data_IF_189734666003
#
_entry.id   IF_189734666003
#
_cell.length_a   1.000
_cell.length_b   1.000
_cell.length_c   1.000
_cell.angle_alpha   90.00
_cell.angle_beta   90.00
_cell.angle_gamma   90.00
#
_symmetry.space_group_name_H-M   'P 1'
#
loop_
_entity.id
_entity.type
_entity.pdbx_description
1 polymer ?
#
# COMPACT_ATOMS: atom_id res chain seq x y z
N UNK A 1 -4.83 17.66 16.47
CA UNK A 1 -4.62 16.14 16.33
C UNK A 1 -4.64 15.85 14.67
N UNK A 2 -3.84 15.08 13.79
CA UNK A 2 -4.22 15.10 12.52
C UNK A 2 -4.33 13.23 12.15
N UNK A 3 -4.78 13.01 10.45
CA UNK A 3 -4.45 11.74 10.21
C UNK A 3 -3.45 12.31 9.10
N UNK A 4 -2.72 11.27 8.92
CA UNK A 4 -2.04 11.11 7.61
C UNK A 4 -2.35 9.73 6.82
N UNK A 5 -2.48 10.43 5.38
CA UNK A 5 -3.26 9.63 4.26
C UNK A 5 -2.24 9.44 3.86
N UNK A 6 -1.39 8.00 3.71
CA UNK A 6 -0.22 7.79 2.68
C UNK A 6 -0.85 7.15 1.43
N UNK A 7 -0.66 7.61 0.51
CA UNK A 7 -1.49 7.10 -1.03
C UNK A 7 -0.10 6.20 -1.72
N UNK A 8 -0.72 4.62 -2.32
CA UNK A 8 0.17 4.36 -3.53
C UNK A 8 -0.57 3.34 -4.57
N UNK A 9 -0.44 3.44 -5.65
CA UNK A 9 -0.86 2.42 -6.66
C UNK A 9 -0.54 1.75 -7.47
N UNK A 10 -1.09 0.59 -7.16
CA UNK A 10 -0.66 -0.89 -8.14
C UNK A 10 -1.68 -1.24 -9.46
N UNK A 11 -0.78 -1.76 -10.24
CA UNK A 11 -1.35 -2.46 -11.61
C UNK A 11 -1.59 -1.23 -12.76
N UNK A 12 -0.71 0.02 -12.86
CA UNK A 12 -0.65 0.70 -14.09
C UNK A 12 0.14 0.33 -15.00
N UNK A 13 1.50 -0.73 -14.37
CA UNK A 13 1.98 -1.55 -15.88
C UNK A 13 1.03 -2.36 -16.46
N UNK A 14 -0.22 -2.71 -16.69
CA UNK A 14 -1.64 -3.57 -16.82
C UNK A 14 -0.61 -4.79 -17.08
N UNK A 15 0.64 -5.80 -16.57
CA UNK A 15 0.94 -6.69 -16.93
C UNK A 15 0.21 -7.95 -16.37
N UNK A 16 0.45 -8.20 -15.43
CA UNK A 16 -0.24 -9.09 -14.88
C UNK A 16 -1.64 -8.87 -14.10
N UNK A 17 -1.50 -7.56 -13.23
CA UNK A 17 -2.76 -7.03 -12.41
C UNK A 17 -4.07 -7.04 -12.78
N UNK A 18 -5.17 -7.64 -12.56
CA UNK A 18 -6.21 -7.33 -12.88
C UNK A 18 -7.34 -6.52 -12.66
N UNK A 19 -6.69 -5.49 -11.72
CA UNK A 19 -7.00 -4.06 -12.03
C UNK A 19 -6.41 -3.48 -11.30
N UNK A 20 -6.76 -1.70 -11.61
CA UNK A 20 -5.58 -0.75 -10.98
C UNK A 20 -6.45 -0.32 -9.72
N UNK A 21 -5.46 -0.08 -8.96
CA UNK A 21 -5.55 -0.10 -7.56
C UNK A 21 -4.96 1.49 -6.85
N UNK A 22 -5.93 2.57 -6.63
CA UNK A 22 -5.29 3.53 -5.85
C UNK A 22 -5.94 3.02 -4.47
N UNK A 23 -4.97 2.63 -3.07
CA UNK A 23 -5.18 2.67 -2.02
C UNK A 23 -4.27 4.41 -1.26
N UNK A 24 -5.12 4.06 -0.15
CA UNK A 24 -4.68 4.77 0.73
C UNK A 24 -4.87 4.24 1.99
N UNK A 25 -3.60 4.51 3.16
CA UNK A 25 -3.17 3.89 4.81
C UNK A 25 -3.47 5.02 5.55
N UNK A 26 -4.10 5.32 6.60
CA UNK A 26 -4.46 6.38 7.66
C UNK A 26 -3.85 5.98 9.10
N UNK A 27 -3.56 6.89 9.69
CA UNK A 27 -2.88 6.57 10.90
C UNK A 27 -2.83 7.66 11.65
N UNK A 28 -3.01 8.28 12.61
CA UNK A 28 -2.82 9.28 13.79
C UNK A 28 -1.67 9.61 13.84
N UNK A 29 -1.25 11.40 13.75
CA UNK A 29 -0.10 11.79 13.46
C UNK A 29 0.71 10.97 15.35
N UNK A 30 0.14 11.15 16.42
CA UNK A 30 0.56 10.70 17.72
C UNK A 30 0.91 9.42 17.65
N UNK A 31 0.46 8.19 16.86
CA UNK A 31 0.70 6.89 16.68
C UNK A 31 1.80 6.53 15.68
N UNK A 32 2.57 7.56 14.71
CA UNK A 32 3.03 7.11 13.94
C UNK A 32 4.23 6.35 13.71
N UNK A 33 5.09 7.68 14.82
CA UNK A 33 6.43 6.95 15.19
C UNK A 33 6.43 5.45 16.15
N UNK A 34 5.57 5.32 16.98
CA UNK A 34 5.27 3.84 17.45
C UNK A 34 4.91 2.98 16.60
N UNK A 35 4.22 3.09 15.44
CA UNK A 35 3.85 2.21 14.66
C UNK A 35 4.99 2.08 13.49
N UNK A 36 6.25 3.14 13.38
CA UNK A 36 7.27 2.70 12.60
C UNK A 36 8.26 2.18 13.50
N UNK A 37 8.07 2.12 15.00
CA UNK A 37 9.31 1.33 15.49
C UNK A 37 8.80 -0.12 15.67
N UNK A 38 7.48 -0.45 15.98
CA UNK A 38 7.30 -1.81 15.21
C UNK A 38 7.28 -2.26 14.45
N UNK A 39 7.18 -1.67 13.29
CA UNK A 39 7.37 -1.95 12.02
C UNK A 39 8.99 -2.51 11.97
N UNK A 40 9.81 -1.61 12.19
CA UNK A 40 11.25 -2.02 12.25
C UNK A 40 11.42 -2.74 13.25
N UNK A 41 10.74 -3.15 14.18
CA UNK A 41 11.20 -4.50 14.94
C UNK A 41 10.90 -5.62 15.11
N UNK A 42 9.69 -5.37 13.65
CA UNK A 42 8.85 -6.82 13.08
C UNK A 42 9.95 -7.24 12.24
N UNK A 43 10.63 -6.48 10.85
CA UNK A 43 11.66 -6.66 10.46
C UNK A 43 12.82 -7.28 10.79
N UNK A 44 13.18 -6.99 12.20
CA UNK A 44 14.75 -7.58 12.87
C UNK A 44 13.92 -9.40 13.35
N UNK A 45 13.23 -8.97 13.93
CA UNK A 45 12.43 -10.15 14.14
C UNK A 45 12.40 -11.35 12.89
N UNK A 46 12.01 -11.15 12.16
CA UNK A 46 11.63 -11.88 10.97
C UNK A 46 13.14 -12.44 10.00
N UNK A 47 13.71 -11.28 9.86
CA UNK A 47 15.09 -11.18 9.05
C UNK A 47 16.59 -11.28 9.77
N UNK A 48 16.35 -11.58 11.48
CA UNK A 48 17.45 -10.78 12.29
C UNK A 48 18.88 -10.14 11.31
N UNK A 49 18.15 -8.91 11.08
CA UNK A 49 18.80 -7.82 10.45
C UNK A 49 17.76 -6.75 10.04
N UNK A 50 18.64 -5.49 9.83
CA UNK A 50 17.50 -4.72 8.47
C UNK A 50 17.63 -5.19 7.51
N UNK A 51 16.58 -5.75 6.33
CA UNK A 51 16.26 -6.45 5.22
C UNK A 51 16.80 -5.08 4.10
N UNK A 52 16.75 -3.64 4.58
CA UNK A 52 17.09 -2.63 3.85
C UNK A 52 18.43 -2.27 3.86
N UNK A 53 19.31 -2.96 4.56
CA UNK A 53 21.03 -2.55 4.92
C UNK A 53 22.06 -3.03 3.74
N UNK A 54 21.37 -3.19 2.34
CA UNK A 54 22.49 -3.30 1.16
C UNK A 54 21.69 -3.06 0.27
N UNK A 55 20.59 -1.97 0.60
CA UNK A 55 20.46 -1.14 -0.35
C UNK A 55 18.69 -2.34 -1.25
N UNK A 56 18.75 -3.36 -0.35
CA UNK A 56 17.59 -3.75 -0.78
C UNK A 56 16.28 -3.18 0.01
N UNK A 57 15.30 -2.95 -1.41
CA UNK A 57 13.96 -2.57 -1.14
C UNK A 57 12.32 -4.04 -0.97
N UNK A 58 12.34 -3.05 0.20
CA UNK A 58 11.15 -4.25 0.14
C UNK A 58 9.89 -3.70 -0.22
N UNK A 59 9.49 -4.95 -1.27
CA UNK A 59 8.45 -4.67 -2.11
C UNK A 59 7.28 -5.60 -2.10
N UNK A 60 5.91 -5.02 -2.29
CA UNK A 60 4.76 -5.94 -2.46
C UNK A 60 4.96 -7.42 -3.62
N UNK A 61 5.35 -6.80 -4.54
CA UNK A 61 5.58 -8.13 -5.86
C UNK A 61 6.53 -8.74 -5.55
N UNK A 62 8.10 -8.14 -4.68
CA UNK A 62 9.06 -9.27 -4.53
C UNK A 62 8.79 -9.98 -3.08
N UNK A 63 7.71 -9.89 -2.34
CA UNK A 63 7.29 -10.68 -1.42
C UNK A 63 5.97 -11.73 -1.23
N UNK A 64 5.53 -11.13 -2.39
CA UNK A 64 4.11 -11.51 -2.32
C UNK A 64 3.86 -12.22 -3.67
N UNK A 65 5.46 -12.98 -4.72
CA UNK A 65 5.66 -13.38 -5.77
C UNK A 65 5.25 -14.68 -5.81
N UNK A 66 4.90 -15.79 -6.72
CA UNK A 66 5.07 -17.05 -6.97
C UNK A 66 6.22 -17.97 -6.34
N UNK A 67 7.23 -17.30 -6.60
CA UNK A 67 8.39 -18.08 -6.00
C UNK A 67 8.76 -17.85 -4.68
N UNK A 68 7.71 -16.65 -3.89
CA UNK A 68 8.19 -16.93 -2.81
C UNK A 68 7.05 -17.57 -2.09
N UNK A 69 6.08 -17.68 -2.31
CA UNK A 69 5.16 -18.91 -1.94
C UNK A 69 5.77 -20.18 -2.34
N UNK A 70 5.82 -20.84 -3.10
CA UNK A 70 6.45 -22.10 -3.75
C UNK A 70 7.90 -22.32 -2.64
N UNK A 71 8.87 -21.24 -2.60
CA UNK A 71 9.70 -22.00 -1.86
C UNK A 71 9.73 -21.60 -0.22
N UNK A 72 8.56 -20.87 0.64
CA UNK A 72 8.19 -21.03 1.85
C UNK A 72 7.43 -22.33 1.99
N UNK A 73 6.34 -23.28 1.00
CA UNK A 73 5.76 -24.43 1.00
C UNK A 73 7.02 -25.91 0.43
N UNK A 74 8.14 -25.43 0.57
CA UNK A 74 8.99 -26.73 0.24
C UNK A 74 9.41 -27.40 1.55
N UNK A 75 9.54 -26.99 2.37
CA UNK A 75 9.54 -27.24 3.62
C UNK A 75 8.30 -26.85 5.07
N UNK A 76 8.29 -27.74 5.90
CA UNK A 76 7.29 -26.98 7.19
C UNK A 76 7.81 -26.03 7.43
N UNK A 77 6.39 -25.42 8.82
CA UNK A 77 7.28 -24.18 9.30
C UNK A 77 8.46 -24.38 9.80
N UNK A 78 9.38 -23.47 10.04
CA UNK A 78 10.47 -23.43 10.44
C UNK A 78 10.13 -22.69 12.20
N UNK A 79 10.25 -23.08 12.93
CA UNK A 79 10.20 -22.27 14.35
C UNK A 79 10.83 -20.83 14.16
N UNK A 80 10.52 -19.84 14.88
CA UNK A 80 10.44 -18.31 15.02
C UNK A 80 12.02 -18.38 14.75
N UNK A 81 12.96 -18.79 15.89
CA UNK A 81 14.27 -18.41 16.09
C UNK A 81 15.40 -19.18 14.86
N UNK A 82 15.30 -20.33 14.58
CA UNK A 82 15.76 -20.91 13.99
C UNK A 82 15.86 -20.57 12.11
N UNK A 83 14.21 -19.61 11.63
CA UNK A 83 13.95 -19.28 10.66
C UNK A 83 14.43 -17.88 10.86
N UNK A 84 14.55 -17.25 11.50
CA UNK A 84 15.08 -15.75 11.52
C UNK A 84 16.70 -16.07 11.24
N UNK A 85 17.89 -16.51 12.14
CA UNK A 85 18.58 -17.05 11.78
C UNK A 85 19.38 -17.50 10.31
N UNK A 86 18.89 -18.62 9.39
CA UNK A 86 18.88 -19.26 8.34
C UNK A 86 18.18 -17.93 7.43
N UNK A 87 17.15 -17.02 7.44
CA UNK A 87 16.82 -16.12 6.53
C UNK A 87 18.11 -15.02 6.87
N UNK A 88 18.47 -14.43 7.60
CA UNK A 88 19.44 -14.13 8.00
C UNK A 88 20.80 -14.48 7.26
N UNK A 89 20.96 -15.79 7.22
CA UNK A 89 21.95 -16.22 6.50
C UNK A 89 22.12 -16.17 4.94
N UNK A 90 20.42 -16.11 4.71
CA UNK A 90 20.47 -16.06 3.34
C UNK A 90 19.92 -15.06 2.98
N UNK A 91 20.18 -13.81 3.36
CA UNK A 91 20.47 -12.73 3.29
C UNK A 91 21.99 -12.20 2.91
N UNK A 92 22.97 -12.39 4.02
CA UNK A 92 24.13 -12.46 3.22
C UNK A 92 24.79 -13.74 2.40
N UNK A 93 24.29 -14.48 2.00
CA UNK A 93 24.89 -15.31 1.35
C UNK A 93 24.33 -15.27 -0.59
N UNK A 94 23.20 -14.57 -0.06
CA UNK A 94 22.51 -14.17 -1.54
C UNK A 94 22.29 -15.10 -2.61
N UNK A 95 22.79 -14.98 -3.71
CA UNK A 95 22.71 -16.57 -5.11
C UNK A 95 23.28 -18.01 -4.42
N UNK A 96 24.13 -18.05 -3.51
CA UNK A 96 24.74 -19.08 -2.90
C UNK A 96 24.04 -19.75 -1.83
N UNK A 97 22.73 -19.41 -1.02
CA UNK A 97 22.10 -20.03 -0.19
C UNK A 97 21.54 -21.01 -0.61
N UNK A 98 21.41 -21.86 0.28
CA UNK A 98 20.88 -23.45 -0.21
C UNK A 98 19.36 -23.33 0.22
N UNK A 99 18.95 -24.55 -0.29
CA UNK A 99 17.34 -25.12 -0.30
C UNK A 99 16.69 -24.24 0.78
N UNK A 100 17.47 -24.74 2.26
CA UNK A 100 16.71 -24.52 3.77
C UNK A 100 16.93 -23.04 4.10
N UNK A 101 17.87 -22.33 3.65
CA UNK A 101 17.77 -20.70 3.77
C UNK A 101 16.72 -20.09 3.19
N UNK A 102 16.68 -20.57 1.85
CA UNK A 102 16.17 -19.91 0.69
C UNK A 102 14.39 -19.93 1.39
N UNK A 103 13.95 -21.43 1.68
CA UNK A 103 12.88 -21.62 2.19
C UNK A 103 12.67 -20.98 3.31
N UNK A 104 13.42 -20.78 4.53
CA UNK A 104 13.96 -19.86 5.46
C UNK A 104 13.12 -18.63 5.06
N UNK A 105 13.80 -17.56 4.28
CA UNK A 105 14.21 -16.47 3.72
C UNK A 105 12.40 -16.14 3.47
N UNK A 106 12.50 -17.44 2.14
CA UNK A 106 10.75 -16.98 1.84
C UNK A 106 9.44 -16.59 2.91
N UNK A 107 9.73 -17.96 3.79
CA UNK A 107 8.62 -17.85 5.50
C UNK A 107 8.80 -16.55 5.96
N UNK A 108 9.86 -16.09 6.27
CA UNK A 108 9.80 -14.91 6.62
C UNK A 108 9.60 -13.74 6.27
N UNK A 109 9.78 -13.89 4.69
CA UNK A 109 8.90 -12.54 4.03
C UNK A 109 7.82 -12.68 4.26
N UNK A 110 6.72 -13.65 4.15
CA UNK A 110 5.31 -14.01 4.21
C UNK A 110 5.20 -13.52 5.93
N UNK A 111 5.71 -14.15 6.46
CA UNK A 111 5.49 -13.90 8.60
C UNK A 111 5.60 -12.66 8.51
N UNK A 112 6.43 -11.59 7.78
CA UNK A 112 6.86 -10.42 7.94
C UNK A 112 5.24 -9.68 7.43
N UNK A 113 4.92 -9.65 6.33
CA UNK A 113 3.82 -9.03 5.57
C UNK A 113 2.66 -9.50 6.82
N UNK A 114 2.29 -10.57 7.06
CA UNK A 114 0.99 -10.81 7.93
C UNK A 114 1.32 -10.24 9.70
N UNK A 115 2.52 -10.19 9.86
CA UNK A 115 2.93 -9.27 11.03
C UNK A 115 2.40 -7.42 10.48
N UNK A 116 3.07 -7.41 9.57
CA UNK A 116 2.41 -5.94 9.20
C UNK A 116 1.35 -5.44 9.09
N UNK A 117 0.43 -6.78 8.69
CA UNK A 117 -1.33 -6.53 8.70
C UNK A 117 -1.30 -6.35 9.70
N UNK A 118 -1.01 -7.12 10.90
CA UNK A 118 -1.58 -7.65 12.32
C UNK A 118 -1.42 -6.06 12.98
N UNK A 119 -0.08 -5.47 12.55
CA UNK A 119 0.26 -3.71 12.99
C UNK A 119 -0.35 -3.19 12.72
N UNK A 120 -1.07 -2.57 11.49
CA UNK A 120 -2.22 -2.12 11.11
C UNK A 120 -3.38 -2.49 11.67
N UNK A 121 -3.72 -3.51 11.97
CA UNK A 121 -5.18 -3.36 13.09
C UNK A 121 -4.69 -3.01 14.39
N UNK A 122 -3.66 -3.51 15.15
CA UNK A 122 -3.47 -2.82 16.31
C UNK A 122 -3.19 -1.06 16.70
N UNK A 123 -2.50 -0.89 15.69
CA UNK A 123 -2.61 1.03 15.26
C UNK A 123 -3.87 1.35 14.93
N UNK A 124 -4.93 0.71 14.53
CA UNK A 124 -6.43 0.98 14.13
C UNK A 124 -6.67 1.71 12.87
N UNK A 125 -6.03 1.25 12.59
CA UNK A 125 -5.47 1.85 10.48
C UNK A 125 -6.31 1.88 9.90
N UNK A 126 -6.70 2.52 8.96
CA UNK A 126 -7.99 2.82 8.45
C UNK A 126 -7.30 2.38 6.78
N UNK A 127 -7.72 1.76 5.93
CA UNK A 127 -7.55 1.58 4.27
C UNK A 127 -8.92 1.67 3.54
N UNK A 128 -8.42 2.42 2.49
CA UNK A 128 -9.39 3.17 1.97
C UNK A 128 -8.78 2.25 0.05
N UNK A 129 -9.90 2.44 -0.68
CA UNK A 129 -9.26 1.67 -2.05
C UNK A 129 -10.33 2.30 -3.19
N UNK A 130 -9.93 2.29 -4.22
CA UNK A 130 -10.54 2.73 -5.02
C UNK A 130 -10.17 1.68 -6.76
N UNK A 131 -10.74 0.99 -6.88
CA UNK A 131 -10.40 -0.23 -7.77
C UNK A 131 -10.72 0.18 -9.34
N UNK A 132 -10.11 0.27 -10.02
CA UNK A 132 -10.57 0.23 -11.53
C UNK A 132 -10.16 -0.75 -12.56
N UNK A 133 -11.28 -1.74 -12.97
CA UNK A 133 -11.30 -2.49 -13.87
C UNK A 133 -10.61 -2.51 -15.28
N UNK A 134 -11.06 -0.93 -15.85
CA UNK A 134 -10.69 -1.04 -17.10
C UNK A 134 -10.62 0.28 -17.04
N UNK A 135 -9.05 1.00 -16.45
CA UNK A 135 -8.37 2.55 -16.85
C UNK A 135 -8.66 2.30 -18.12
N UNK A 136 -8.37 1.85 -19.40
CA UNK A 136 -8.47 2.74 -20.65
C UNK A 136 -9.89 3.49 -20.87
N UNK A 137 -10.70 2.99 -19.70
CA UNK A 137 -12.29 4.01 -20.20
C UNK A 137 -12.43 4.83 -19.55
N UNK A 138 -11.33 5.50 -18.62
CA UNK A 138 -10.75 6.52 -17.54
C UNK A 138 -11.29 7.76 -18.95
N UNK A 139 -11.69 8.78 -18.68
CA UNK A 139 -11.43 10.26 -19.63
C UNK A 139 -10.03 10.43 -19.57
N UNK A 140 -9.68 10.96 -21.17
CA UNK A 140 -8.45 11.23 -21.38
C UNK A 140 -8.08 12.83 -21.17
N UNK A 141 -9.01 13.25 -20.63
CA UNK A 141 -9.10 14.67 -20.13
C UNK A 141 -7.92 14.69 -18.72
N UNK A 142 -6.74 14.81 -19.09
CA UNK A 142 -5.62 14.62 -18.43
C UNK A 142 -5.05 16.09 -17.43
N UNK A 143 -6.17 17.39 -18.04
CA UNK A 143 -6.12 18.50 -16.92
C UNK A 143 -7.34 18.44 -15.69
N UNK A 144 -7.57 17.16 -15.29
CA UNK A 144 -8.47 16.89 -14.25
C UNK A 144 -8.11 15.52 -13.33
N UNK A 145 -8.33 16.01 -12.18
CA UNK A 145 -7.91 14.51 -11.15
C UNK A 145 -9.12 13.53 -11.26
N UNK A 146 -8.32 12.50 -11.81
CA UNK A 146 -9.07 11.25 -11.65
C UNK A 146 -10.35 10.66 -10.79
N UNK A 147 -11.38 10.13 -11.29
CA UNK A 147 -12.47 9.32 -10.25
C UNK A 147 -12.03 9.02 -8.92
N UNK A 148 -11.20 8.03 -9.10
CA UNK A 148 -10.58 7.55 -8.20
C UNK A 148 -9.57 7.97 -7.20
N UNK A 149 -9.43 8.86 -7.27
CA UNK A 149 -8.30 9.75 -6.33
C UNK A 149 -9.69 10.53 -5.61
N UNK A 150 -10.44 11.28 -6.89
CA UNK A 150 -11.73 11.79 -6.26
C UNK A 150 -12.57 10.83 -5.09
N UNK A 151 -12.89 9.55 -5.64
CA UNK A 151 -13.60 8.62 -4.41
C UNK A 151 -12.61 8.05 -3.06
N UNK A 152 -11.46 8.22 -3.43
CA UNK A 152 -10.69 8.24 -2.43
C UNK A 152 -10.91 9.37 -1.40
N UNK A 153 -10.44 10.82 -1.65
CA UNK A 153 -10.79 11.50 -0.72
C UNK A 153 -12.49 11.95 0.03
N UNK A 154 -13.20 11.50 -0.99
CA UNK A 154 -14.47 11.75 -0.20
C UNK A 154 -14.57 10.49 0.87
N UNK A 155 -14.31 9.05 1.12
CA UNK A 155 -13.90 8.93 1.75
C UNK A 155 -13.09 8.69 3.06
N UNK A 156 -11.57 9.25 2.64
CA UNK A 156 -10.95 9.84 3.47
C UNK A 156 -11.73 10.83 4.66
N UNK A 157 -12.32 12.02 3.94
CA UNK A 157 -13.02 13.13 4.33
C UNK A 157 -14.13 12.30 4.99
N UNK A 158 -15.00 11.21 4.96
CA UNK A 158 -16.20 11.31 6.27
C UNK A 158 -15.72 10.64 7.17
N UNK A 159 -14.39 10.02 7.06
CA UNK A 159 -13.98 9.30 8.20
C UNK A 159 -12.92 10.60 9.11
N UNK A 160 -12.75 11.59 9.10
CA UNK A 160 -12.32 12.42 9.39
C UNK A 160 -13.74 13.62 9.89
N UNK A 161 -14.30 13.31 9.26
CA UNK A 161 -16.02 13.97 9.86
C UNK A 161 -16.59 13.15 10.85
N UNK A 162 -16.56 11.72 11.07
CA UNK A 162 -16.67 11.02 11.50
C UNK A 162 -16.60 11.17 13.27
N UNK A 163 -15.35 11.86 13.49
CA UNK A 163 -13.87 12.10 14.17
C UNK A 163 -14.77 12.89 15.26
N UNK A 164 -15.00 12.71 16.89
CA UNK A 164 -15.31 14.23 17.81
C UNK A 164 -14.68 15.46 17.95
N UNK A 165 -13.37 15.28 17.07
CA UNK A 165 -12.62 16.58 17.03
C UNK A 165 -12.29 17.49 15.62
N UNK A 166 -13.12 16.49 14.51
CA UNK A 166 -12.96 17.14 13.24
C UNK A 166 -11.07 17.00 12.83
N UNK A 167 -10.34 15.94 12.97
CA UNK A 167 -8.98 16.14 12.96
C UNK A 167 -8.36 16.81 11.29
N UNK A 168 -7.60 17.31 10.99
CA UNK A 168 -7.69 17.60 9.54
C UNK A 168 -6.45 15.99 9.22
N UNK A 169 -6.58 16.10 7.88
CA UNK A 169 -5.99 15.40 7.09
C UNK A 169 -4.99 15.40 6.21
N UNK A 170 -3.54 15.26 6.39
CA UNK A 170 -2.42 15.53 5.39
C UNK A 170 -2.29 13.93 4.32
N UNK A 171 -2.08 14.49 3.45
CA UNK A 171 -1.86 13.56 2.03
C UNK A 171 -0.15 13.13 1.94
N UNK A 172 0.40 11.71 1.57
CA UNK A 172 1.45 11.63 1.55
C UNK A 172 1.43 10.70 0.47
N UNK A 173 2.08 10.79 -1.05
CA UNK A 173 2.02 10.51 -2.32
C UNK A 173 3.55 9.92 -2.12
N UNK A 174 3.41 8.56 -2.35
CA UNK A 174 5.15 7.71 -2.96
C UNK A 174 5.65 8.84 -4.49
N UNK A 175 6.69 9.31 -4.34
CA UNK A 175 6.92 10.21 -5.69
C UNK A 175 7.39 9.53 -6.88
N UNK A 176 6.50 10.11 -7.63
CA UNK A 176 6.81 9.72 -9.18
C UNK A 176 7.78 10.26 -9.49
N UNK A 177 7.74 10.42 -10.84
CA UNK A 177 8.43 11.17 -11.86
C UNK A 177 7.59 12.37 -12.04
N UNK A 178 8.99 13.31 -11.26
CA UNK A 178 8.89 14.63 -11.28
C UNK A 178 7.44 15.74 -11.93
N UNK A 179 7.44 15.61 -13.24
CA UNK A 179 6.52 15.90 -14.27
C UNK A 179 5.28 15.30 -13.84
N UNK A 180 4.94 14.46 -13.42
CA UNK A 180 3.81 13.41 -12.96
C UNK A 180 3.32 14.00 -11.79
N UNK A 181 4.28 14.05 -11.01
CA UNK A 181 4.15 15.01 -9.41
C UNK A 181 3.32 15.99 -9.80
N UNK A 182 3.62 16.95 -10.52
CA UNK A 182 3.68 18.35 -10.66
C UNK A 182 1.85 18.62 -11.44
N UNK A 183 1.51 17.25 -12.26
CA UNK A 183 0.60 17.43 -13.27
C UNK A 183 -0.64 17.35 -12.18
N UNK A 184 -0.25 15.82 -11.18
CA UNK A 184 -1.50 15.97 -10.11
C UNK A 184 -1.48 16.76 -9.17
N UNK A 185 -0.47 17.62 -8.45
CA UNK A 185 -0.64 18.71 -7.38
C UNK A 185 -1.43 19.52 -8.58
N UNK A 186 -1.15 19.80 -9.76
CA UNK A 186 -2.17 20.77 -10.46
C UNK A 186 -3.71 20.82 -10.57
N UNK A 187 -3.80 19.17 -10.86
CA UNK A 187 -5.40 18.45 -10.79
C UNK A 187 -5.67 18.53 -9.80
N UNK A 188 -5.03 18.12 -8.09
CA UNK A 188 -5.62 18.80 -6.67
C UNK A 188 -5.89 19.94 -6.53
N UNK A 189 -5.12 20.98 -6.43
CA UNK A 189 -5.27 22.25 -6.80
C UNK A 189 -6.29 22.47 -7.48
N UNK A 190 -6.83 22.30 -8.67
CA UNK A 190 -7.84 22.53 -9.28
C UNK A 190 -9.28 22.24 -9.03
N UNK A 191 -8.94 20.86 -8.69
CA UNK A 191 -10.28 19.91 -7.93
C UNK A 191 -10.76 20.57 -6.57
N UNK A 192 -9.84 20.95 -5.48
CA UNK A 192 -9.88 21.52 -4.31
C UNK A 192 -10.45 23.08 -4.50
N UNK A 193 -10.33 24.01 -5.24
CA UNK A 193 -10.24 24.71 -5.39
C UNK A 193 -11.86 24.90 -6.42
N UNK A 194 -11.63 24.64 -7.35
CA UNK A 194 -12.84 25.17 -8.23
C UNK A 194 -14.05 23.54 -8.01
N UNK A 195 -14.36 22.81 -7.65
CA UNK A 195 -15.56 22.11 -7.55
C UNK A 195 -16.03 22.25 -6.16
N UNK A 196 -17.56 22.24 -5.72
CA UNK A 196 -18.09 21.96 -5.21
C UNK A 196 -17.81 20.99 -3.70
N UNK A 197 -17.55 19.74 -4.37
CA UNK A 197 -17.10 19.10 -2.86
C UNK A 197 -15.97 19.04 -3.29
N UNK A 198 -14.69 19.56 -4.38
CA UNK A 198 -13.36 19.62 -3.17
C UNK A 198 -13.52 20.96 -2.46
N UNK A 199 -14.14 22.13 -2.59
CA UNK A 199 -14.28 23.04 -1.41
C UNK A 199 -14.57 23.01 0.03
N UNK A 200 -15.69 21.92 0.06
CA UNK A 200 -16.29 20.90 1.03
C UNK A 200 -15.03 19.90 2.11
N UNK A 201 -14.33 19.32 0.72
CA UNK A 201 -13.03 18.65 1.18
C UNK A 201 -12.04 18.94 2.04
N UNK A 202 -11.90 20.13 1.51
CA UNK A 202 -10.77 21.16 1.92
C UNK A 202 -10.96 21.48 2.92
N UNK A 203 -12.38 21.62 3.39
CA UNK A 203 -12.40 21.68 5.40
C UNK A 203 -11.57 20.85 6.42
N UNK A 204 -11.31 19.53 5.88
CA UNK A 204 -10.79 18.66 7.09
C UNK A 204 -9.11 18.18 6.02
N UNK A 205 -8.98 18.24 4.67
CA UNK A 205 -8.59 17.88 4.33
C UNK A 205 -7.34 18.68 3.69
N UNK A 206 -5.96 18.87 3.61
CA UNK A 206 -4.86 19.49 3.21
C UNK A 206 -4.67 19.26 1.77
N UNK A 207 -4.89 20.00 0.97
CA UNK A 207 -4.94 19.64 -0.61
C UNK A 207 -3.58 19.74 -1.12
N UNK A 208 -2.91 20.19 -0.33
CA UNK A 208 -0.83 20.09 -0.89
C UNK A 208 -0.39 18.97 -0.27
N UNK A 209 0.02 18.50 -0.77
CA UNK A 209 0.52 16.96 -0.69
C UNK A 209 1.73 16.84 -0.11
N UNK A 210 2.58 15.81 0.78
CA UNK A 210 3.88 15.72 0.73
C UNK A 210 3.79 14.91 -0.35
N UNK A 211 5.34 14.78 -1.01
CA UNK A 211 6.14 13.44 -1.99
C UNK A 211 7.09 12.65 -1.02
N UNK A 212 6.93 11.56 -1.33
CA UNK A 212 8.33 11.05 -0.26
C UNK A 212 9.19 9.81 -0.79
N UNK A 213 10.21 9.33 -0.72
CA UNK A 213 10.64 8.45 -0.90
C UNK A 213 9.91 7.11 -1.08
N UNK A 214 9.70 5.63 -1.39
CA UNK A 214 8.99 4.68 -0.86
C UNK A 214 10.61 3.51 -0.42
N UNK A 215 11.55 3.62 -0.71
CA UNK A 215 12.68 3.19 -0.08
C UNK A 215 12.97 3.80 1.48
N UNK A 216 12.82 5.09 1.56
CA UNK A 216 12.74 5.66 3.05
C UNK A 216 11.25 5.66 3.61
N UNK A 217 10.61 5.74 3.02
CA UNK A 217 9.10 5.84 4.02
C UNK A 217 8.10 4.62 4.50
N UNK A 218 8.04 4.49 5.52
CA UNK A 218 7.05 3.21 5.84
C UNK A 218 5.97 3.20 5.27
N UNK A 219 5.37 3.93 5.91
CA UNK A 219 4.15 4.51 5.03
C UNK A 219 3.83 4.13 3.92
N UNK A 220 4.67 4.44 2.96
CA UNK A 220 4.79 4.49 1.51
C UNK A 220 4.75 2.53 1.45
N UNK A 221 5.60 2.02 1.87
CA UNK A 221 5.94 0.60 1.99
C UNK A 221 4.71 -0.43 2.59
N UNK A 222 3.60 0.45 3.50
CA UNK A 222 2.62 -0.64 3.83
C UNK A 222 1.59 -0.24 3.37
N UNK A 223 1.70 0.68 2.38
CA UNK A 223 0.14 1.04 1.24
C UNK A 223 0.75 0.44 -0.08
N UNK A 224 1.96 0.08 -0.30
CA UNK A 224 2.38 -0.25 -1.39
C UNK A 224 1.82 -2.12 -1.08
N UNK A 225 2.00 -3.04 0.27
CA UNK A 225 1.26 -4.45 0.59
C UNK A 225 -0.17 -3.88 0.53
N UNK A 226 -0.67 -3.20 0.85
CA UNK A 226 -2.46 -3.06 1.00
C UNK A 226 -2.90 -2.97 -0.68
N UNK A 227 -2.25 -1.89 -1.38
CA UNK A 227 -2.41 -1.98 -2.88
C UNK A 227 -2.26 -3.38 -3.62
N UNK A 228 -1.15 -3.83 -3.52
CA UNK A 228 -0.80 -4.88 -3.85
C UNK A 228 -1.93 -6.12 -3.41
N UNK A 229 -2.32 -6.41 -1.90
CA UNK A 229 -3.25 -7.58 -1.94
C UNK A 229 -4.64 -7.09 -2.03
N UNK A 230 -4.90 -5.79 -2.37
CA UNK A 230 -5.89 -5.67 -3.13
C UNK A 230 -6.21 -5.59 -4.16
N UNK A 231 -5.02 -5.63 -5.09
CA UNK A 231 -4.80 -5.27 -6.38
C UNK A 231 -5.17 -7.29 -6.74
N UNK A 232 -4.81 -7.95 -6.31
CA UNK A 232 -4.79 -9.17 -6.60
C UNK A 232 -5.80 -10.42 -6.05
N UNK A 233 -6.55 -10.10 -4.71
CA UNK A 233 -7.59 -10.54 -3.90
C UNK A 233 -9.13 -10.11 -4.10
N UNK A 234 -8.97 -8.74 -4.04
CA UNK A 234 -10.08 -7.94 -4.84
C UNK A 234 -10.75 -8.45 -6.24
N UNK A 235 -12.15 -9.30 -6.05
CA UNK A 235 -13.02 -10.18 -7.22
C UNK A 235 -14.48 -9.44 -7.30
N UNK A 236 -15.07 -8.31 -8.19
CA UNK A 236 -15.97 -8.33 -8.58
C UNK A 236 -16.62 -9.81 -9.08
N UNK A 237 -17.57 -9.61 -8.49
CA UNK A 237 -18.81 -11.05 -8.76
C UNK A 237 -19.02 -11.18 -10.20
N UNK A 238 -18.82 -11.97 -10.89
CA UNK A 238 -19.33 -12.00 -12.43
C UNK A 238 -20.60 -11.70 -12.26
N UNK A 239 -21.46 -10.68 -12.10
CA UNK A 239 -22.44 -10.48 -12.74
C UNK A 239 -23.21 -11.47 -13.69
N UNK A 240 -23.96 -12.82 -12.83
CA UNK A 240 -24.59 -13.28 -14.67
C UNK A 240 -25.23 -12.17 -15.36
N UNK A 241 -24.08 -11.98 -16.48
CA UNK A 241 -25.24 -12.06 -17.62
C UNK A 241 -25.41 -13.25 -18.76
N UNK A 242 -26.30 -13.87 -18.02
CA UNK A 242 -27.41 -14.73 -18.81
C UNK A 242 -28.85 -14.68 -18.00
N UNK A 243 -29.79 -14.57 -19.22
CA UNK A 243 -31.16 -14.69 -17.99
C UNK A 243 -31.95 -13.67 -18.54
N UNK A 244 -31.62 -12.47 -19.07
CA UNK A 244 -32.91 -11.32 -19.80
C UNK A 244 -32.56 -11.05 -20.92
N UNK A 245 -32.11 -12.06 -22.30
CA UNK A 245 -32.98 -11.84 -23.48
C UNK A 245 -33.20 -13.11 -23.99
N UNK A 246 -34.35 -13.46 -23.81
CA UNK A 246 -34.93 -14.66 -24.53
C UNK A 246 -36.52 -14.80 -23.58
N UNK A 247 -37.49 -13.62 -24.10
CA UNK A 247 -38.97 -13.78 -23.98
C UNK A 247 -39.35 -12.34 -25.16
#
# INVERSE_FOLDING_TARGET
>A
MSYFLFIDESGQDHHDSPYEVLAGFTIRDKDLWKFIQAVQATELDCFGRRYRLDGREIKARKFLNNKTFRLAAQLESINLFERTELAKAALDEGNRAGRIKLTALAQAKLDYVREILRLCQDYRCKVFASIVKDPQTLPEDKSMLRKDYIYLFERFFYFLEDKPAEPNGIVVFDELEKSKSHILVTQMDRYFKNSQKGRTRSSLIIPEPFFVHSDLTTGIQIVDFVAYVLSWNFRLEKKLISLREKN
#
